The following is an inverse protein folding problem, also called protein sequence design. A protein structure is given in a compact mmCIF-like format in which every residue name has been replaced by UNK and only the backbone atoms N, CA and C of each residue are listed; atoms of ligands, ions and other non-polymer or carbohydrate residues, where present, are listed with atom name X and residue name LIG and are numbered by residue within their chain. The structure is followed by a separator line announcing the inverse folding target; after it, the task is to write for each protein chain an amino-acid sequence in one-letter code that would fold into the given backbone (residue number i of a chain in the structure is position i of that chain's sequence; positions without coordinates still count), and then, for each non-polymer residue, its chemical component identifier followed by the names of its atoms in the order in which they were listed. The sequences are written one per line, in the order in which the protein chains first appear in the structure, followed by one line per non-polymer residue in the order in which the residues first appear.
data_IF_108417299705
#
_entry.id   IF_108417299705
#
_cell.length_a   1.000
_cell.length_b   1.000
_cell.length_c   1.000
_cell.angle_alpha   90.00
_cell.angle_beta   90.00
_cell.angle_gamma   90.00
#
_symmetry.space_group_name_H-M   'P 1'
#
loop_
_entity.id
_entity.type
_entity.pdbx_description
1 polymer ?
#
# COMPACT_ATOMS: atom_id res chain seq x y z
N UNK A 1 -10.23 19.18 -2.21
CA UNK A 1 -10.07 17.99 -2.16
C UNK A 1 -10.68 17.27 -1.52
N UNK A 2 -11.88 15.89 -1.75
CA UNK A 2 -11.84 15.11 -0.58
C UNK A 2 -11.33 13.63 -0.40
N UNK A 3 -11.13 13.76 1.21
CA UNK A 3 -10.56 12.70 1.30
C UNK A 3 -11.84 11.11 1.61
N UNK A 4 -10.58 10.28 0.56
CA UNK A 4 -12.20 8.91 -0.02
C UNK A 4 -11.85 7.91 1.31
N UNK A 5 -12.14 6.77 1.25
CA UNK A 5 -11.95 5.66 2.17
C UNK A 5 -10.47 5.31 2.97
N UNK A 6 -10.21 4.34 3.29
CA UNK A 6 -9.61 4.06 3.58
C UNK A 6 -9.48 2.60 2.48
N UNK A 7 -8.51 2.57 1.69
CA UNK A 7 -8.43 1.59 0.80
C UNK A 7 -7.51 0.25 1.64
N UNK A 8 -6.16 0.34 1.79
CA UNK A 8 -6.08 -0.80 2.47
C UNK A 8 -4.62 -0.51 3.76
N UNK A 9 -4.53 -1.37 4.35
CA UNK A 9 -3.30 -1.40 5.46
C UNK A 9 -1.83 -2.32 4.65
N UNK A 10 -0.25 -1.15 4.36
CA UNK A 10 0.21 -1.88 3.77
C UNK A 10 0.98 -2.50 4.96
N UNK A 11 1.47 -3.76 4.94
CA UNK A 11 2.15 -4.90 5.85
C UNK A 11 3.06 -5.50 5.16
N UNK A 12 4.75 -5.09 5.56
CA UNK A 12 5.83 -5.45 4.63
C UNK A 12 5.69 -7.57 5.31
N UNK A 13 6.57 -8.25 4.90
CA UNK A 13 6.85 -9.06 5.11
C UNK A 13 7.77 -10.13 4.93
N UNK A 14 8.34 -10.45 5.17
CA UNK A 14 9.40 -11.40 4.89
C UNK A 14 9.14 -12.81 3.83
N UNK A 15 7.75 -12.98 4.38
CA UNK A 15 7.18 -14.29 3.57
C UNK A 15 5.88 -13.91 3.39
N UNK A 16 5.21 -13.56 2.42
CA UNK A 16 3.68 -13.95 2.10
C UNK A 16 2.97 -14.91 2.37
N UNK A 17 3.61 -16.01 1.74
CA UNK A 17 3.14 -17.62 2.69
C UNK A 17 2.86 -17.95 4.12
N UNK A 18 3.94 -17.53 4.87
CA UNK A 18 3.71 -17.64 6.29
C UNK A 18 2.67 -16.20 6.81
N UNK A 19 2.88 -15.07 6.43
CA UNK A 19 1.51 -13.95 6.91
C UNK A 19 0.52 -14.44 6.74
N UNK A 20 -0.09 -15.28 5.17
CA UNK A 20 -1.16 -15.79 4.82
C UNK A 20 -1.76 -16.89 5.86
N UNK A 21 -0.66 -17.56 6.07
CA UNK A 21 -0.89 -18.79 7.10
C UNK A 21 -1.74 -18.14 7.96
N UNK A 22 -0.43 -16.84 9.44
CA UNK A 22 -0.78 -16.54 10.17
C UNK A 22 -2.97 -15.77 10.08
N UNK A 23 -2.59 -15.08 9.18
CA UNK A 23 -3.60 -14.46 9.01
C UNK A 23 -5.07 -15.26 8.95
N UNK A 24 -4.62 -16.83 8.31
CA UNK A 24 -6.08 -17.48 8.08
C UNK A 24 -5.95 -18.12 9.78
N UNK A 25 -4.97 -19.08 10.08
CA UNK A 25 -5.16 -19.76 11.29
C UNK A 25 -5.23 -18.55 12.73
N UNK A 26 -4.52 -17.66 13.06
CA UNK A 26 -4.97 -17.04 14.18
C UNK A 26 -5.87 -15.61 14.17
N UNK A 27 -6.71 -14.88 12.70
CA UNK A 27 -7.40 -14.16 12.58
C UNK A 27 -8.62 -14.51 11.98
N UNK A 28 -8.58 -16.30 11.55
CA UNK A 28 -10.29 -16.35 10.88
C UNK A 28 -10.16 -15.61 9.68
N UNK A 29 -9.38 -15.21 8.41
CA UNK A 29 -9.10 -14.74 7.55
C UNK A 29 -9.86 -15.67 6.29
N UNK A 30 -11.06 -15.22 5.45
CA UNK A 30 -12.07 -16.07 4.58
C UNK A 30 -10.85 -16.10 3.31
N UNK A 31 -11.22 -14.35 3.09
CA UNK A 31 -10.57 -14.32 1.73
C UNK A 31 -9.14 -13.75 1.37
N UNK A 32 -8.63 -14.29 0.62
CA UNK A 32 -6.68 -14.51 0.74
C UNK A 32 -7.50 -14.22 -1.42
N UNK A 33 -6.95 -13.28 -1.69
CA UNK A 33 -6.35 -13.05 -3.30
C UNK A 33 -5.13 -13.67 -3.75
N UNK A 34 -5.46 -14.14 -4.85
CA UNK A 34 -3.69 -14.75 -5.45
C UNK A 34 -2.70 -13.73 -5.44
N UNK A 35 -1.70 -13.94 -5.18
CA UNK A 35 -0.67 -13.41 -5.12
C UNK A 35 0.03 -12.70 -6.16
N UNK A 36 0.05 -11.73 -6.59
CA UNK A 36 1.09 -11.09 -7.74
C UNK A 36 2.33 -10.48 -7.74
N UNK A 37 3.38 -10.26 -8.48
CA UNK A 37 4.60 -9.66 -8.79
C UNK A 37 4.21 -8.31 -9.30
N UNK A 38 5.02 -6.97 -8.58
CA UNK A 38 4.95 -5.86 -8.97
C UNK A 38 6.17 -5.17 -9.49
N UNK A 39 6.72 -5.76 -10.73
CA UNK A 39 7.74 -5.37 -10.66
C UNK A 39 8.71 -3.96 -10.90
N UNK A 40 7.66 -2.84 -11.31
CA UNK A 40 8.08 -1.81 -11.33
C UNK A 40 8.23 -1.05 -9.73
N UNK A 41 7.34 -1.61 -8.59
CA UNK A 41 7.46 -1.60 -7.28
C UNK A 41 8.28 -2.25 -6.24
N UNK A 42 9.06 -3.06 -7.15
CA UNK A 42 10.11 -4.32 -6.40
C UNK A 42 9.18 -5.23 -5.69
N UNK A 43 8.08 -5.25 -5.53
CA UNK A 43 7.23 -6.46 -4.88
C UNK A 43 6.31 -6.97 -4.91
N UNK A 44 6.17 -8.02 -3.92
CA UNK A 44 5.43 -9.14 -4.73
C UNK A 44 4.39 -8.96 -3.67
N UNK A 45 2.97 -9.04 -4.11
CA UNK A 45 1.91 -8.53 -3.52
C UNK A 45 0.89 -10.03 -2.72
N UNK A 46 0.40 -9.41 -1.52
CA UNK A 46 -0.72 -10.32 -2.03
C UNK A 46 -1.79 -9.71 -0.89
N UNK A 47 -3.33 -9.88 -1.50
CA UNK A 47 -4.72 -9.15 -0.17
C UNK A 47 -5.15 -9.96 0.47
N UNK A 48 -5.33 -9.68 1.44
CA UNK A 48 -6.37 -10.36 2.47
C UNK A 48 -7.27 -9.11 2.79
N UNK A 49 -8.72 -9.74 2.35
CA UNK A 49 -9.85 -9.07 2.46
C UNK A 49 -10.29 -9.09 3.96
N UNK A 50 -10.74 -7.65 4.26
CA UNK A 50 -11.54 -7.85 5.54
C UNK A 50 -12.79 -7.11 5.11
N UNK A 51 -13.86 -6.93 6.13
CA UNK A 51 -15.34 -6.37 5.43
C UNK A 51 -15.72 -5.16 5.22
N UNK A 52 -14.26 -4.36 5.24
CA UNK A 52 -14.39 -3.01 5.46
C UNK A 52 -13.12 -2.57 4.66
N UNK A 53 -11.87 -3.69 4.47
CA UNK A 53 -10.54 -3.00 3.80
C UNK A 53 -10.30 -4.05 3.24
N UNK A 54 -8.56 -3.48 3.33
CA UNK A 54 -7.77 -4.65 3.06
C UNK A 54 -6.54 -4.93 3.30
N UNK A 55 -5.76 -6.09 3.90
CA UNK A 55 -4.49 -5.55 4.31
C UNK A 55 -3.62 -6.25 3.12
N UNK A 56 -2.50 -5.50 2.77
CA UNK A 56 -1.76 -5.78 1.54
C UNK A 56 -0.31 -6.03 1.92
N UNK A 57 0.19 -7.62 1.81
CA UNK A 57 1.12 -7.94 2.22
C UNK A 57 2.19 -7.66 1.11
N UNK A 58 2.80 -7.36 1.60
CA UNK A 58 4.35 -6.42 0.81
C UNK A 58 5.47 -7.55 1.19
N UNK A 59 6.07 -8.52 -0.22
CA UNK A 59 7.50 -9.26 0.07
C UNK A 59 8.25 -8.65 -0.74
N UNK A 60 9.77 -8.30 -0.31
CA UNK A 60 10.66 -7.70 -1.90
C UNK A 60 10.40 -9.08 -3.07
N UNK A 61 10.57 -8.25 -3.57
CA UNK A 61 11.17 -9.03 -4.88
C UNK A 61 12.59 -8.41 -5.83
N UNK A 62 13.27 -9.14 -5.40
CA UNK A 62 14.83 -9.49 -5.66
C UNK A 62 15.56 -8.19 -4.70
N UNK A 63 17.01 -8.14 -4.13
CA UNK A 63 17.57 -7.60 -3.38
C UNK A 63 18.05 -5.77 -3.65
N UNK A 64 17.13 -5.40 -4.93
CA UNK A 64 16.96 -3.82 -5.03
C UNK A 64 16.07 -3.57 -4.71
N UNK A 65 14.54 -3.95 -3.90
CA UNK A 65 13.45 -3.84 -3.24
C UNK A 65 13.38 -2.77 -2.37
N UNK A 66 12.73 -1.57 -2.37
CA UNK A 66 12.55 -0.76 -1.04
C UNK A 66 12.19 -1.13 0.37
N UNK A 67 11.32 -2.63 0.11
CA UNK A 67 11.16 -3.34 1.04
C UNK A 67 12.30 -3.80 2.05
N UNK A 68 13.06 -4.10 1.15
CA UNK A 68 14.36 -4.48 2.10
C UNK A 68 14.83 -4.43 3.40
N UNK A 69 15.22 -2.83 2.96
CA UNK A 69 16.23 -2.18 4.11
C UNK A 69 14.82 -2.09 5.54
N UNK A 70 13.79 -1.93 4.99
CA UNK A 70 12.43 -1.90 6.31
C UNK A 70 12.86 -3.33 7.18
N UNK A 71 12.71 -4.42 6.10
CA UNK A 71 12.80 -5.37 7.19
C UNK A 71 14.12 -5.56 7.60
N UNK A 72 14.76 -5.52 6.99
CA UNK A 72 16.48 -5.56 7.93
C UNK A 72 16.50 -4.67 9.25
N UNK A 73 15.61 -3.98 9.53
CA UNK A 73 14.97 -2.80 11.16
C UNK A 73 13.91 -3.37 11.39
N UNK A 74 13.40 -4.38 10.99
CA UNK A 74 12.03 -5.20 10.89
C UNK A 74 11.93 -6.56 10.52
N UNK A 75 12.47 -7.48 11.51
CA UNK A 75 12.66 -8.71 10.80
C UNK A 75 11.88 -9.66 10.45
N UNK A 76 11.10 -9.54 11.48
CA UNK A 76 9.72 -10.47 11.37
C UNK A 76 8.44 -9.78 10.21
N UNK A 77 8.18 -8.28 9.87
CA UNK A 77 8.12 -7.75 9.28
C UNK A 77 7.48 -6.68 10.15
N UNK A 78 6.46 -5.73 9.40
CA UNK A 78 5.27 -4.86 10.33
C UNK A 78 4.43 -3.85 9.54
N UNK A 79 3.93 -2.85 9.82
CA UNK A 79 2.72 -2.00 9.39
C UNK A 79 4.40 -1.27 8.27
N UNK A 80 3.37 -0.99 6.70
CA UNK A 80 4.41 0.01 6.40
C UNK A 80 3.63 1.03 5.82
N UNK A 81 2.45 1.04 5.52
CA UNK A 81 2.22 2.38 4.90
C UNK A 81 0.47 2.10 5.19
N UNK A 82 0.10 3.42 4.96
CA UNK A 82 -1.36 3.51 4.96
C UNK A 82 -2.17 4.05 3.34
N UNK A 83 -3.12 3.78 3.13
CA UNK A 83 -3.52 3.96 1.76
C UNK A 83 -4.82 4.53 2.16
N UNK A 84 -4.91 5.96 1.56
CA UNK A 84 -6.20 6.24 1.11
C UNK A 84 -6.76 6.54 -0.04
N UNK A 85 -8.21 6.45 -0.28
CA UNK A 85 -8.72 7.12 -1.64
C UNK A 85 -9.39 8.46 -2.19
N UNK A 86 -8.89 9.27 -2.94
CA UNK A 86 -9.41 10.13 -3.54
C UNK A 86 -9.52 10.36 -5.12
N UNK A 87 -10.77 10.99 -5.28
CA UNK A 87 -11.78 11.48 -6.56
C UNK A 87 -10.37 11.29 -7.89
N UNK A 88 -9.82 12.29 -7.78
CA UNK A 88 -9.15 12.72 -8.93
C UNK A 88 -7.41 12.58 -8.39
N UNK A 89 -6.61 11.90 -8.96
CA UNK A 89 -4.90 11.85 -8.47
C UNK A 89 -4.62 13.31 -8.75
N UNK A 90 -4.66 14.06 -10.07
CA UNK A 90 -3.80 14.67 -10.41
C UNK A 90 -4.29 16.32 -9.52
N UNK A 91 -6.01 16.39 -9.11
CA UNK A 91 -6.33 17.59 -8.31
C UNK A 91 -6.02 17.06 -6.63
N UNK A 92 -5.91 15.99 -6.21
CA UNK A 92 -5.14 15.56 -4.71
C UNK A 92 -3.50 15.67 -5.30
N UNK A 93 -2.65 15.23 -6.04
CA UNK A 93 -1.08 16.02 -6.29
C UNK A 93 -1.01 17.01 -6.13
N UNK A 94 -1.82 17.91 -6.45
CA UNK A 94 -1.79 19.94 -6.73
C UNK A 94 -2.08 20.20 -5.60
N UNK A 95 -3.33 19.46 -4.38
CA UNK A 95 -3.49 19.73 -2.90
C UNK A 95 -2.46 19.62 -2.04
N UNK A 96 -1.69 18.80 -2.43
CA UNK A 96 -0.59 18.64 -1.21
C UNK A 96 0.49 18.86 -1.33
N UNK A 97 0.99 19.49 -2.98
CA UNK A 97 1.69 20.55 -3.29
C UNK A 97 1.86 22.09 -2.01
N UNK A 98 0.49 22.32 -2.93
CA UNK A 98 -0.05 23.70 -2.53
C UNK A 98 0.03 24.03 -0.72
N UNK A 99 0.13 22.75 -0.26
CA UNK A 99 0.06 22.21 1.18
C UNK A 99 1.52 22.35 1.85
N UNK A 100 2.84 21.93 1.17
CA UNK A 100 3.88 21.73 0.98
C UNK A 100 4.51 20.78 1.20
N UNK A 101 3.31 19.52 0.98
CA UNK A 101 3.28 18.23 1.82
C UNK A 101 4.70 17.41 0.50
N UNK A 102 5.24 16.61 1.16
CA UNK A 102 6.45 16.41 -0.03
C UNK A 102 5.93 15.18 -0.75
N UNK A 103 6.12 15.27 -1.85
CA UNK A 103 5.18 13.79 -2.38
C UNK A 103 7.02 12.80 -3.56
N UNK A 104 6.35 11.37 -2.71
CA UNK A 104 7.63 10.89 -3.58
C UNK A 104 7.29 10.76 -4.61
N UNK A 105 8.23 11.14 -5.85
CA UNK A 105 8.37 10.10 -6.80
C UNK A 105 7.02 10.84 -7.95
N UNK A 106 7.40 10.29 -8.84
CA UNK A 106 5.83 10.71 -9.94
C UNK A 106 4.48 10.14 -9.41
N UNK A 107 3.30 10.50 -10.42
CA UNK A 107 2.32 9.64 -10.29
C UNK A 107 2.58 8.19 -11.01
N UNK A 108 1.87 7.16 -10.76
CA UNK A 108 2.46 5.90 -11.21
C UNK A 108 1.12 4.84 -10.97
N UNK A 109 0.80 3.53 -11.48
CA UNK A 109 0.20 2.86 -10.97
C UNK A 109 0.18 1.91 -10.33
N UNK A 110 -0.97 1.71 -9.25
CA UNK A 110 -0.49 0.84 -8.25
C UNK A 110 -1.17 -0.33 -8.27
N UNK A 111 -0.96 -1.34 -7.16
CA UNK A 111 -1.53 -2.98 -7.48
C UNK A 111 -2.76 -2.61 -7.41
N UNK A 112 -3.96 -1.43 -7.10
CA UNK A 112 -4.81 -1.77 -7.96
C UNK A 112 -5.55 -1.47 -9.12
N UNK A 113 -4.48 -1.07 -9.96
CA UNK A 113 -4.54 -0.50 -11.34
C UNK A 113 -4.94 0.40 -11.55
N UNK A 114 -4.93 1.50 -10.23
CA UNK A 114 -5.17 3.09 -10.39
C UNK A 114 -3.73 3.88 -10.13
N UNK A 115 -4.02 5.03 -10.50
CA UNK A 115 -2.93 6.03 -10.47
C UNK A 115 -2.93 6.55 -8.70
N UNK A 116 -1.32 6.27 -8.02
CA UNK A 116 -0.98 6.14 -6.78
C UNK A 116 0.11 7.37 -6.90
N UNK A 117 0.30 7.92 -5.45
CA UNK A 117 1.33 8.69 -4.97
C UNK A 117 1.59 8.35 -3.90
N UNK A 118 2.88 8.15 -3.31
CA UNK A 118 3.33 8.69 -1.93
C UNK A 118 4.01 9.91 -1.07
N UNK A 119 3.06 9.97 0.06
CA UNK A 119 3.22 11.57 0.65
C UNK A 119 4.51 10.85 1.86
N UNK A 120 5.84 11.81 2.06
CA UNK A 120 6.65 11.46 2.93
C UNK A 120 6.37 11.81 4.29
N UNK A 121 6.44 10.45 5.27
CA UNK A 121 6.03 10.56 6.54
C UNK A 121 6.95 12.06 7.35
N UNK A 122 7.72 12.13 6.88
CA UNK A 122 7.79 13.39 7.70
C UNK A 122 7.06 14.50 7.83
N UNK A 123 6.06 14.73 6.90
CA UNK A 123 4.88 15.55 6.52
C UNK A 123 3.18 15.00 7.15
N UNK A 124 3.77 13.77 7.43
CA UNK A 124 1.97 13.24 7.72
C UNK A 124 2.61 12.24 9.19
N UNK A 125 2.56 13.26 9.57
CA UNK A 125 2.59 12.34 11.28
C UNK A 125 3.97 11.15 11.70
N UNK A 126 4.43 10.99 10.85
CA UNK A 126 5.30 9.48 10.81
C UNK A 126 4.84 8.58 9.79
N UNK A 127 3.98 8.57 9.28
CA UNK A 127 3.16 7.63 8.51
C UNK A 127 3.68 7.34 7.16
N UNK A 128 3.88 6.55 6.79
CA UNK A 128 4.57 6.55 5.00
C UNK A 128 2.85 6.11 4.52
N UNK A 129 1.90 7.06 3.91
CA UNK A 129 0.40 7.52 3.20
C UNK A 129 0.70 7.66 1.73
N UNK A 130 0.16 6.82 1.32
CA UNK A 130 -0.36 6.22 -0.12
C UNK A 130 -1.48 7.18 -0.25
N UNK A 131 -1.85 7.64 -1.67
CA UNK A 131 -2.80 8.17 -1.67
C UNK A 131 -3.22 7.54 -3.17
N UNK A 132 -4.27 7.33 -3.52
CA UNK A 132 -4.77 6.80 -4.94
C UNK A 132 -6.14 6.87 -4.87
N UNK A 133 -6.40 6.92 -6.47
CA UNK A 133 -7.33 7.19 -6.67
C UNK A 133 -8.71 6.29 -6.92
N UNK A 134 -9.41 6.39 -6.70
CA UNK A 134 -10.79 5.14 -6.43
C UNK A 134 -10.91 4.64 -7.84
N UNK A 135 -11.23 3.55 -7.33
CA UNK A 135 -11.07 2.45 -8.40
C UNK A 135 -12.05 3.00 -9.36
N UNK A 136 -13.11 2.89 -10.40
CA UNK A 136 -14.26 3.50 -11.36
C UNK A 136 -14.71 2.16 -11.15
N UNK A 137 -16.65 2.53 -10.54
CA UNK A 137 -17.02 1.36 -10.56
C UNK A 137 -17.58 0.45 -11.77
N UNK A 138 -17.35 -0.28 -12.44
CA UNK A 138 -18.15 -1.41 -13.14
C UNK A 138 -19.94 -1.43 -13.07
N UNK A 139 -20.13 -0.36 -14.40
CA UNK A 139 -22.12 -0.73 -14.19
C UNK A 139 -22.36 -1.70 -15.20
#
# INVERSE_FOLDING_TARGET
MKLGRLNHVGVATPSIEKSVAMYRERMGAEVVRDPFDLPAQGVRVCFVDTPNSQIELIEPLGADSPIVKFLEKNPDGGQHHLCFEVPDIEAARAFYDSKSVRILGDTRIGAHGTPIFFLHPKDMGGVLTEIMESPKQAH
#
